data_IF_873174973598
#
_entry.id   IF_873174973598
#
_cell.length_a   1.000
_cell.length_b   1.000
_cell.length_c   1.000
_cell.angle_alpha   90.00
_cell.angle_beta   90.00
_cell.angle_gamma   90.00
#
_symmetry.space_group_name_H-M   'P 1'
#
loop_
_entity.id
_entity.type
_entity.pdbx_description
1 polymer ?
#
# COMPACT_ATOMS: atom_id res chain seq x y z
N UNK A 1 18.78 -25.01 11.47
CA UNK A 1 17.52 -25.24 12.09
C UNK A 1 17.45 -24.24 13.38
N UNK A 2 16.28 -23.25 13.44
CA UNK A 2 15.37 -22.65 14.50
C UNK A 2 14.42 -21.66 13.78
N UNK A 3 13.34 -22.03 14.07
CA UNK A 3 11.93 -21.73 14.00
C UNK A 3 12.05 -20.00 14.11
N UNK A 4 11.65 -18.91 13.26
CA UNK A 4 10.77 -17.76 14.24
C UNK A 4 9.48 -18.05 13.69
N UNK A 5 8.66 -18.42 14.52
CA UNK A 5 7.68 -18.77 15.02
C UNK A 5 7.07 -17.70 15.84
N UNK A 6 6.81 -16.64 15.19
CA UNK A 6 6.09 -15.56 16.41
C UNK A 6 5.34 -14.35 15.84
N UNK A 7 5.06 -14.53 14.91
CA UNK A 7 4.02 -13.01 14.31
C UNK A 7 2.41 -13.34 13.46
N UNK A 8 2.14 -14.49 13.71
CA UNK A 8 0.78 -14.80 12.72
C UNK A 8 -0.20 -14.48 13.11
N UNK A 9 -0.43 -13.68 14.15
CA UNK A 9 -1.64 -13.69 15.07
C UNK A 9 -2.67 -12.60 14.78
N UNK A 10 -1.92 -11.36 14.36
CA UNK A 10 -3.12 -9.46 13.90
C UNK A 10 -3.23 -9.77 12.69
N UNK A 11 -2.47 -10.62 11.31
CA UNK A 11 -3.41 -10.02 9.74
C UNK A 11 -4.50 -11.07 9.90
N UNK A 12 -4.94 -12.27 10.43
CA UNK A 12 -5.57 -13.62 9.94
C UNK A 12 -6.92 -12.21 10.74
N UNK A 13 -7.08 -11.71 11.05
CA UNK A 13 -8.35 -11.13 11.77
C UNK A 13 -8.81 -10.12 10.91
N UNK A 14 -8.13 -9.09 10.12
CA UNK A 14 -9.07 -8.60 9.04
C UNK A 14 -8.99 -8.81 7.88
N UNK A 15 -8.50 -10.19 7.43
CA UNK A 15 -8.99 -11.07 6.02
C UNK A 15 -10.38 -11.36 6.30
N UNK A 16 -10.44 -12.79 7.18
CA UNK A 16 -11.90 -12.49 7.56
C UNK A 16 -13.12 -11.67 8.10
N UNK A 17 -12.41 -10.49 8.18
CA UNK A 17 -13.33 -9.41 8.37
C UNK A 17 -13.88 -8.96 6.45
N UNK A 18 -12.90 -8.51 5.59
CA UNK A 18 -13.27 -8.20 4.43
C UNK A 18 -13.77 -9.39 3.49
N UNK A 19 -13.44 -10.51 4.14
CA UNK A 19 -13.85 -12.03 3.42
C UNK A 19 -15.81 -11.74 3.52
N UNK A 20 -16.37 -11.08 4.28
CA UNK A 20 -17.69 -10.83 5.48
C UNK A 20 -18.43 -10.30 4.57
N UNK A 21 -18.36 -9.60 3.41
CA UNK A 21 -19.46 -8.72 2.92
C UNK A 21 -20.44 -9.40 1.83
N UNK A 22 -19.91 -10.01 1.05
CA UNK A 22 -20.62 -11.44 -0.14
C UNK A 22 -21.22 -12.62 0.30
N UNK A 23 -22.28 -12.92 0.35
CA UNK A 23 -23.04 -14.11 0.54
C UNK A 23 -22.29 -15.44 0.19
N UNK A 24 -22.39 -16.14 1.31
CA UNK A 24 -22.10 -17.41 1.11
C UNK A 24 -20.70 -18.08 1.55
N UNK A 25 -20.85 -18.85 3.19
CA UNK A 25 -19.63 -19.16 3.51
C UNK A 25 -19.02 -20.89 2.73
N UNK A 26 -18.17 -20.44 1.99
CA UNK A 26 -17.42 -22.16 2.06
C UNK A 26 -16.74 -22.64 3.59
N UNK A 27 -17.33 -23.85 3.74
CA UNK A 27 -16.77 -24.65 4.14
C UNK A 27 -14.82 -24.82 3.76
N UNK A 28 -14.08 -24.60 4.47
CA UNK A 28 -12.65 -24.44 5.27
C UNK A 28 -12.09 -25.27 3.76
N UNK A 29 -11.23 -24.18 3.20
CA UNK A 29 -9.39 -24.34 3.31
C UNK A 29 -9.09 -23.61 2.95
N UNK A 30 -9.28 -22.36 1.54
CA UNK A 30 -8.78 -20.96 1.06
C UNK A 30 -9.83 -20.16 1.23
N UNK A 31 -9.45 -18.94 1.53
CA UNK A 31 -10.24 -17.64 1.33
C UNK A 31 -9.43 -17.02 0.66
N UNK A 32 -10.43 -16.37 -0.66
CA UNK A 32 -9.66 -15.81 -1.59
C UNK A 32 -10.61 -14.51 -1.76
N UNK A 33 -9.98 -13.37 -1.75
CA UNK A 33 -10.14 -11.83 -2.35
C UNK A 33 -9.87 -11.33 -3.67
N UNK A 34 -11.00 -10.88 -4.22
CA UNK A 34 -10.69 -10.21 -5.38
C UNK A 34 -10.59 -8.49 -5.38
N UNK A 35 -10.14 -7.93 -5.62
CA UNK A 35 -10.11 -6.33 -5.49
C UNK A 35 -10.13 -5.83 -7.25
N UNK A 36 -10.19 -4.58 -7.30
CA UNK A 36 -9.52 -3.81 -8.62
C UNK A 36 -7.83 -4.06 -8.74
N UNK A 37 -7.06 -3.79 -8.42
CA UNK A 37 -5.85 -4.41 -8.79
C UNK A 37 -5.36 -5.62 -8.14
N UNK A 38 -5.68 -6.40 -7.32
CA UNK A 38 -5.04 -7.94 -6.60
C UNK A 38 -6.17 -8.50 -6.46
N UNK A 39 -6.04 -9.66 -6.93
CA UNK A 39 -6.48 -11.30 -6.03
C UNK A 39 -5.30 -12.07 -5.29
N UNK A 40 -5.84 -12.22 -3.98
CA UNK A 40 -5.29 -12.52 -2.86
C UNK A 40 -6.04 -13.94 -2.28
N UNK A 41 -5.60 -14.67 -1.64
CA UNK A 41 -5.50 -15.91 -1.57
C UNK A 41 -5.04 -16.40 -0.13
N UNK A 42 -5.41 -16.72 1.06
CA UNK A 42 -4.98 -17.02 2.04
C UNK A 42 -5.89 -18.63 2.76
N UNK A 43 -4.57 -19.56 2.51
CA UNK A 43 -4.44 -20.64 3.17
C UNK A 43 -4.80 -20.74 4.58
N UNK A 44 -5.83 -21.46 4.97
CA UNK A 44 -6.26 -21.52 6.28
C UNK A 44 -5.81 -22.56 7.37
N UNK A 45 -5.28 -23.16 6.72
CA UNK A 45 -4.10 -24.49 7.59
C UNK A 45 -2.87 -24.38 7.51
N UNK A 46 -1.99 -23.71 6.57
CA UNK A 46 -1.09 -23.20 6.35
C UNK A 46 -0.85 -21.62 7.38
N UNK A 47 -1.82 -21.13 7.12
CA UNK A 47 -1.96 -19.88 7.08
C UNK A 47 -0.84 -18.72 5.88
N UNK A 48 -0.52 -20.14 4.66
CA UNK A 48 0.55 -19.35 3.70
C UNK A 48 -0.85 -18.35 2.77
N UNK A 49 0.05 -17.08 2.61
CA UNK A 49 -0.60 -15.61 2.02
C UNK A 49 -0.02 -15.39 0.82
N UNK A 50 -0.99 -15.81 -0.38
CA UNK A 50 -0.26 -15.25 -1.74
C UNK A 50 -0.95 -14.41 -2.73
N UNK A 51 -0.76 -13.32 -3.27
CA UNK A 51 -1.26 -12.43 -3.80
C UNK A 51 -0.70 -12.11 -5.54
N UNK A 52 -1.53 -11.76 -6.74
CA UNK A 52 -1.29 -11.30 -7.53
C UNK A 52 -2.38 -10.39 -8.10
N UNK A 53 -1.26 -9.17 -8.79
CA UNK A 53 -1.94 -8.25 -9.77
C UNK A 53 -2.65 -8.60 -10.83
N UNK A 54 -3.79 -8.27 -11.01
CA UNK A 54 -4.48 -8.43 -11.65
C UNK A 54 -5.06 -7.40 -12.68
N UNK A 55 -4.86 -5.90 -12.39
CA UNK A 55 -4.87 -4.76 -13.33
C UNK A 55 -3.75 -3.79 -12.69
N UNK A 56 -3.42 -2.58 -13.61
CA UNK A 56 -2.42 -1.41 -13.40
C UNK A 56 -0.89 -2.12 -13.94
N UNK A 57 0.17 -1.42 -13.76
CA UNK A 57 1.52 -1.48 -14.14
C UNK A 57 2.32 -2.81 -14.09
N UNK A 58 1.81 -3.62 -12.54
CA UNK A 58 2.59 -4.55 -12.49
C UNK A 58 1.55 -5.93 -12.89
N UNK A 59 0.67 -5.80 -13.53
CA UNK A 59 -0.75 -7.02 -13.81
C UNK A 59 0.14 -8.24 -14.69
N UNK A 60 -0.34 -9.26 -13.83
CA UNK A 60 0.27 -10.73 -14.06
C UNK A 60 1.18 -11.28 -12.96
N UNK A 61 2.27 -10.05 -12.41
CA UNK A 61 3.10 -10.53 -11.43
C UNK A 61 2.40 -10.95 -9.65
N UNK A 62 3.16 -12.06 -9.13
CA UNK A 62 3.10 -12.06 -8.14
C UNK A 62 3.95 -11.14 -7.14
N UNK A 63 3.04 -10.93 -6.04
CA UNK A 63 3.69 -10.17 -4.98
C UNK A 63 4.73 -11.00 -4.16
N UNK A 64 4.65 -12.01 -4.12
CA UNK A 64 6.43 -12.89 -3.61
C UNK A 64 7.91 -12.45 -4.95
N UNK A 65 7.18 -12.25 -6.27
CA UNK A 65 8.23 -11.97 -7.14
C UNK A 65 8.38 -10.72 -7.22
N UNK A 66 7.94 -9.50 -6.53
CA UNK A 66 7.80 -8.34 -6.73
C UNK A 66 9.04 -7.99 -5.22
N UNK A 67 9.94 -7.03 -5.86
CA UNK A 67 10.99 -6.51 -4.69
C UNK A 67 9.99 -5.47 -3.86
N UNK A 68 10.37 -5.23 -2.53
CA UNK A 68 10.07 -4.42 -1.26
C UNK A 68 9.26 -3.14 -2.58
N UNK A 69 10.47 -1.98 -3.34
CA UNK A 69 10.01 -1.00 -3.84
C UNK A 69 8.68 -1.23 -4.91
N UNK A 70 8.72 -1.80 -5.53
CA UNK A 70 7.36 -2.28 -6.49
C UNK A 70 6.08 -2.38 -5.69
N UNK A 71 5.95 -3.17 -4.72
CA UNK A 71 5.06 -3.26 -4.39
C UNK A 71 4.71 -2.13 -2.94
N UNK A 72 5.67 -1.39 -2.63
CA UNK A 72 4.78 0.05 -2.02
C UNK A 72 4.56 0.92 -3.26
N UNK A 73 5.22 0.92 -4.66
CA UNK A 73 4.34 1.68 -5.79
C UNK A 73 3.34 1.30 -6.07
N UNK A 74 3.27 -0.36 -6.21
CA UNK A 74 1.83 -0.51 -5.77
C UNK A 74 0.95 0.06 -5.18
N UNK A 75 1.14 0.09 -4.09
CA UNK A 75 0.49 0.15 -3.10
C UNK A 75 0.00 1.96 -3.18
N UNK A 76 0.98 3.02 -3.38
CA UNK A 76 0.58 4.50 -3.97
C UNK A 76 -0.70 4.35 -4.59
N UNK A 77 -0.20 3.33 -5.93
CA UNK A 77 -1.27 3.72 -7.27
C UNK A 77 -2.47 2.88 -6.19
N UNK A 78 -2.54 1.76 -5.56
CA UNK A 78 -4.01 1.29 -5.20
C UNK A 78 -4.72 2.66 -4.06
N UNK A 79 -3.98 3.19 -3.84
CA UNK A 79 -4.31 4.13 -2.19
C UNK A 79 -5.36 5.41 -3.32
N UNK A 80 -4.85 5.98 -4.89
CA UNK A 80 -5.13 6.73 -5.59
C UNK A 80 -6.29 6.31 -6.25
N UNK A 81 -6.63 4.89 -6.49
CA UNK A 81 -7.85 4.47 -7.73
C UNK A 81 -8.28 3.19 -6.79
N UNK A 82 -7.99 2.51 -6.11
CA UNK A 82 -9.05 1.48 -5.21
C UNK A 82 -8.68 1.40 -3.77
N UNK A 83 -9.41 1.97 -2.89
CA UNK A 83 -9.22 1.81 -1.31
C UNK A 83 -9.16 0.36 -1.25
N UNK A 84 -10.14 -0.60 -1.39
CA UNK A 84 -10.02 -1.87 -1.26
C UNK A 84 -8.77 -2.28 -1.27
N UNK A 85 -8.16 -2.58 -2.70
CA UNK A 85 -6.87 -3.05 -2.82
C UNK A 85 -5.36 -2.35 -2.12
N UNK A 86 -5.93 -1.46 -1.86
CA UNK A 86 -4.92 -0.71 -0.80
C UNK A 86 -4.76 -1.53 0.59
N UNK A 87 -6.23 -1.57 1.25
CA UNK A 87 -5.77 -2.19 1.93
C UNK A 87 -5.93 -3.60 1.99
N UNK A 88 -5.66 -4.57 1.37
CA UNK A 88 -5.38 -5.91 0.70
C UNK A 88 -3.92 -6.12 1.06
N UNK A 89 -3.20 -5.27 0.10
CA UNK A 89 -1.95 -5.12 0.19
C UNK A 89 -1.26 -4.63 1.37
N UNK A 90 -1.94 -4.01 1.95
CA UNK A 90 -0.82 -3.50 3.58
C UNK A 90 -1.07 -4.66 4.33
N UNK A 91 -2.33 -5.66 4.24
CA UNK A 91 -2.44 -6.63 5.18
C UNK A 91 -1.07 -7.83 4.93
N UNK A 92 -1.31 -8.07 3.45
CA UNK A 92 -0.36 -8.48 2.84
C UNK A 92 1.27 -8.29 3.37
N UNK A 93 1.53 -6.87 3.44
CA UNK A 93 3.01 -6.26 3.75
C UNK A 93 3.24 -6.82 5.05
N UNK A 94 2.52 -6.48 6.20
CA UNK A 94 2.51 -6.30 7.10
C UNK A 94 2.76 -7.79 7.91
N UNK A 95 2.40 -9.02 6.66
CA UNK A 95 2.46 -10.22 7.50
C UNK A 95 3.96 -10.68 6.76
N UNK A 96 4.37 -10.43 5.49
CA UNK A 96 5.85 -10.81 4.64
C UNK A 96 6.41 -9.72 4.72
N UNK A 97 6.48 -8.76 5.20
CA UNK A 97 7.55 -7.46 5.19
C UNK A 97 7.45 -6.61 6.52
N UNK A 98 7.52 -6.85 8.04
CA UNK A 98 7.14 -6.47 8.99
C UNK A 98 7.29 -4.74 8.93
N UNK A 99 9.06 -4.97 8.53
CA UNK A 99 9.26 -3.58 8.59
C UNK A 99 9.51 -2.83 7.66
N UNK A 100 8.29 -2.94 6.36
CA UNK A 100 8.20 -2.47 5.12
C UNK A 100 7.82 -0.86 5.13
N UNK A 101 7.46 -0.38 6.13
CA UNK A 101 7.17 0.74 6.82
C UNK A 101 8.29 1.56 7.04
N UNK A 102 9.30 1.27 7.90
CA UNK A 102 10.81 1.87 7.81
C UNK A 102 11.40 1.89 6.27
N UNK A 103 11.09 0.78 5.60
CA UNK A 103 12.03 1.26 4.63
C UNK A 103 11.06 1.56 3.34
N UNK A 104 9.90 1.47 3.49
CA UNK A 104 8.78 3.03 2.79
C UNK A 104 9.29 4.58 2.97
N UNK A 105 9.59 4.74 4.55
CA UNK A 105 10.19 6.33 4.42
C UNK A 105 11.51 6.31 3.54
N UNK A 106 12.65 5.47 3.26
CA UNK A 106 13.64 5.67 2.92
C UNK A 106 13.15 5.90 0.84
N UNK A 107 12.17 4.48 1.04
CA UNK A 107 11.96 4.58 -0.38
C UNK A 107 10.61 5.17 -1.08
N UNK A 108 10.78 6.72 -1.00
CA UNK A 108 10.17 7.82 -1.91
C UNK A 108 10.34 7.06 -3.29
N UNK A 109 9.31 7.85 -4.16
CA UNK A 109 9.15 6.80 -4.98
C UNK A 109 10.19 7.48 -5.91
N UNK A 110 11.00 6.48 -7.15
CA UNK A 110 11.82 6.36 -7.68
C UNK A 110 11.07 6.70 -8.95
N UNK A 111 10.68 7.93 -9.72
CA UNK A 111 10.55 8.44 -11.29
C UNK A 111 12.01 8.07 -11.77
N UNK A 112 12.50 7.26 -12.68
CA UNK A 112 13.60 7.04 -13.38
C UNK A 112 14.32 8.02 -13.84
N UNK A 113 16.03 7.62 -13.24
CA UNK A 113 16.74 8.84 -13.26
C UNK A 113 18.32 7.93 -12.62
N UNK A 114 19.03 7.38 -13.22
CA UNK A 114 20.18 6.79 -12.63
C UNK A 114 20.91 8.37 -12.05
N UNK A 115 20.74 8.28 -10.52
CA UNK A 115 21.68 9.19 -10.09
C UNK A 115 22.07 8.53 -8.68
N UNK A 116 23.21 9.10 -7.63
CA UNK A 116 23.85 8.35 -6.37
C UNK A 116 22.56 8.78 -5.08
N UNK A 117 22.79 8.14 -4.51
CA UNK A 117 21.57 7.73 -2.67
C UNK A 117 21.02 8.89 -2.78
N UNK A 118 20.12 8.87 -1.72
CA UNK A 118 19.58 10.08 -1.53
C UNK A 118 20.12 10.63 -0.25
N UNK A 119 20.30 12.31 -0.17
CA UNK A 119 20.37 13.12 1.11
C UNK A 119 19.40 14.02 0.91
N UNK A 120 18.69 13.97 0.24
CA UNK A 120 17.72 15.33 0.20
C UNK A 120 15.98 15.14 0.69
N UNK A 121 15.13 16.10 0.64
CA UNK A 121 13.69 16.64 0.95
C UNK A 121 13.25 15.94 0.40
N UNK A 122 11.85 15.80 0.35
CA UNK A 122 11.18 15.71 -0.85
C UNK A 122 11.13 16.78 -2.09
N UNK A 123 11.10 16.10 -3.47
CA UNK A 123 10.76 16.81 -4.21
C UNK A 123 9.88 17.48 -5.05
N UNK A 124 9.63 18.54 -5.60
CA UNK A 124 8.25 18.79 -5.52
C UNK A 124 7.29 17.40 -6.91
N UNK A 125 8.15 17.31 -8.02
CA UNK A 125 7.26 16.47 -8.99
C UNK A 125 7.16 14.88 -8.03
N UNK A 126 7.39 14.61 -6.96
CA UNK A 126 7.28 13.33 -5.90
C UNK A 126 6.76 13.74 -5.24
N UNK A 127 5.98 15.09 -4.85
CA UNK A 127 5.32 15.57 -3.84
C UNK A 127 3.48 15.30 -5.27
N UNK A 128 3.62 16.00 -6.23
CA UNK A 128 2.47 15.62 -6.97
C UNK A 128 2.51 14.27 -7.35
N UNK A 129 3.06 13.39 -7.51
CA UNK A 129 2.72 11.94 -7.88
C UNK A 129 2.05 11.47 -6.67
N UNK A 130 2.83 11.92 -5.10
CA UNK A 130 1.99 11.09 -4.00
C UNK A 130 0.53 11.88 -3.57
N UNK A 131 0.42 12.99 -4.26
CA UNK A 131 -0.86 13.52 -4.18
C UNK A 131 -1.98 12.94 -5.68
N UNK A 132 -1.21 12.03 -6.53
CA UNK A 132 -2.03 11.85 -7.63
C UNK A 132 -2.39 12.89 -8.51
N UNK A 133 -1.50 13.99 -8.60
CA UNK A 133 -1.75 15.03 -9.64
C UNK A 133 -0.55 15.29 -10.91
N UNK A 134 -0.83 16.10 -11.15
CA UNK A 134 0.08 16.28 -13.05
C UNK A 134 0.66 17.54 -12.42
N UNK A 135 1.67 18.05 -13.09
CA UNK A 135 2.33 19.49 -13.46
C UNK A 135 1.51 20.49 -13.97
N UNK A 136 1.21 21.22 -13.37
CA UNK A 136 0.30 22.59 -13.38
C UNK A 136 -1.09 22.21 -12.23
N UNK A 137 -1.08 22.07 -11.75
CA UNK A 137 -1.53 21.27 -10.58
C UNK A 137 -2.13 23.12 -9.80
N UNK A 138 -3.27 23.43 -9.66
CA UNK A 138 -3.48 24.53 -8.97
C UNK A 138 -3.47 24.22 -7.36
N UNK A 139 -3.45 25.37 -6.44
CA UNK A 139 -3.55 25.56 -4.89
C UNK A 139 -4.69 24.42 -4.61
N UNK A 140 -5.72 24.66 -5.51
CA UNK A 140 -7.10 24.16 -4.78
C UNK A 140 -7.17 22.64 -5.00
N UNK A 141 -6.47 22.01 -5.98
CA UNK A 141 -6.73 20.36 -6.46
C UNK A 141 -5.44 20.39 -5.75
N UNK A 142 -4.21 20.71 -5.26
CA UNK A 142 -3.61 20.08 -4.25
C UNK A 142 -4.35 19.76 -2.90
N UNK A 143 -4.84 20.87 -2.50
CA UNK A 143 -6.13 20.75 -1.37
C UNK A 143 -6.89 19.86 -1.13
N UNK A 144 -7.68 19.33 -2.18
CA UNK A 144 -8.67 18.65 -2.62
C UNK A 144 -8.45 17.22 -2.50
N UNK A 145 -7.16 17.13 -3.02
CA UNK A 145 -6.14 15.70 -3.33
C UNK A 145 -5.53 15.20 -2.04
N UNK A 146 -5.14 16.46 -1.07
CA UNK A 146 -4.72 15.81 0.26
C UNK A 146 -5.90 15.88 1.07
N UNK A 147 -7.19 16.49 1.10
CA UNK A 147 -7.86 15.93 1.83
C UNK A 147 -8.86 14.72 1.54
N UNK A 148 -8.57 14.92 0.46
CA UNK A 148 -9.11 13.15 -0.33
C UNK A 148 -8.58 12.06 0.43
N UNK A 149 -7.04 12.15 0.14
CA UNK A 149 -6.03 11.01 0.71
C UNK A 149 -6.71 11.04 2.75
N UNK A 150 -6.34 12.47 3.31
CA UNK A 150 -6.38 12.13 4.70
C UNK A 150 -7.82 12.18 5.07
N UNK A 151 -8.66 12.33 4.42
CA UNK A 151 -9.94 11.39 4.76
C UNK A 151 -10.17 9.98 4.79
N UNK A 152 -9.52 9.00 4.02
CA UNK A 152 -9.51 7.61 3.81
C UNK A 152 -8.28 7.19 4.60
N UNK A 153 -7.55 7.92 5.52
CA UNK A 153 -6.95 7.82 5.90
C UNK A 153 -6.92 7.58 7.83
N UNK A 154 -7.51 6.15 8.03
CA UNK A 154 -8.02 5.80 9.27
C UNK A 154 -7.00 5.45 10.35
N UNK A 155 -7.66 6.06 11.87
CA UNK A 155 -6.19 6.19 12.59
C UNK A 155 -6.27 4.55 13.06
N UNK A 156 -7.52 3.99 13.20
CA UNK A 156 -7.70 3.01 14.07
C UNK A 156 -6.80 1.63 13.41
N UNK A 157 -6.56 1.88 12.22
CA UNK A 157 -5.74 0.50 11.45
C UNK A 157 -3.74 0.30 11.72
N UNK A 158 -3.77 1.66 12.37
CA UNK A 158 -1.96 1.45 12.58
C UNK A 158 -1.37 2.01 11.24
N UNK A 159 -1.52 1.52 9.81
CA UNK A 159 -1.07 2.38 8.48
C UNK A 159 -0.97 3.57 8.61
N UNK A 160 -1.42 4.32 9.09
CA UNK A 160 -2.12 6.10 8.34
C UNK A 160 -1.19 6.91 8.77
N UNK A 161 -0.01 6.62 9.86
CA UNK A 161 0.85 7.40 9.95
C UNK A 161 1.80 7.71 8.89
N UNK A 162 2.57 6.74 8.93
CA UNK A 162 3.62 6.82 7.33
C UNK A 162 3.22 7.50 6.45
N UNK A 163 1.96 6.80 6.02
CA UNK A 163 1.07 7.90 4.36
C UNK A 163 0.55 9.19 4.74
N UNK A 164 0.56 9.37 5.83
CA UNK A 164 -0.20 10.66 6.47
C UNK A 164 1.37 11.48 6.70
N UNK A 165 2.57 11.14 6.92
CA UNK A 165 3.36 11.65 6.67
C UNK A 165 4.17 12.21 5.28
N UNK A 166 3.83 10.88 4.80
CA UNK A 166 4.27 11.50 3.43
C UNK A 166 3.75 12.27 2.49
N UNK A 167 1.67 12.08 3.06
CA UNK A 167 1.04 13.20 2.57
C UNK A 167 1.15 14.41 3.10
N UNK A 168 1.46 14.56 4.19
CA UNK A 168 1.78 15.99 4.75
C UNK A 168 2.98 16.79 4.30
N UNK A 169 3.80 15.82 3.79
CA UNK A 169 5.32 16.61 3.52
C UNK A 169 4.95 16.82 2.14
N UNK A 170 4.24 16.01 1.05
CA UNK A 170 3.91 16.50 -0.18
C UNK A 170 2.58 17.94 -0.24
N UNK A 171 2.03 17.58 0.68
CA UNK A 171 1.54 18.76 0.73
C UNK A 171 2.39 20.37 0.71
N UNK A 172 2.98 20.50 1.92
CA UNK A 172 3.78 21.06 2.75
C UNK A 172 4.86 21.42 1.17
N UNK A 173 5.55 20.65 0.71
CA UNK A 173 6.68 21.09 -0.23
C UNK A 173 5.66 21.49 -1.65
N UNK A 174 4.35 21.28 -1.76
CA UNK A 174 3.61 21.96 -2.87
C UNK A 174 3.41 23.33 -2.75
N UNK A 175 2.97 23.63 -1.38
CA UNK A 175 2.13 25.11 -1.28
C UNK A 175 3.18 25.73 -0.61
N UNK A 176 4.29 24.90 -0.01
CA UNK A 176 6.10 25.74 0.64
C UNK A 176 5.57 26.35 1.62
N UNK A 177 4.70 25.46 2.50
CA UNK A 177 4.30 25.90 3.89
C UNK A 177 5.70 25.37 4.91
#
# INVERSE_FOLDING_TARGET
>A
MLLRARTAYRAARNFSRMAGAGQGAPTGQTSDVETRFLRMGLDHDTGDVWGEVIDGPYKGRRLDDMTASEKLDLLRNCWTEDEASARVLEAYLDRVHPDWRDHAEDAGPKTGGAGPARSGAMTRAEALAVLGLSEGANRQNIKAAYQRIISGLHPDHGGSDYLAAQVNEAKDVLLGD
#
